data_IF_094487508362
#
_entry.id   IF_094487508362
#
_cell.length_a   1.000
_cell.length_b   1.000
_cell.length_c   1.000
_cell.angle_alpha   90.00
_cell.angle_beta   90.00
_cell.angle_gamma   90.00
#
_symmetry.space_group_name_H-M   'P 1'
#
loop_
_entity.id
_entity.type
_entity.pdbx_description
1 polymer ?
#
# COMPACT_ATOMS: atom_id res chain seq x y z
N UNK A 1 -5.92 17.74 12.80
CA UNK A 1 -4.77 18.10 11.75
C UNK A 1 -5.33 18.15 10.26
N UNK A 2 -5.19 19.76 9.92
CA UNK A 2 -5.47 20.00 8.30
C UNK A 2 -4.45 18.34 7.52
N UNK A 3 -5.58 18.08 6.65
CA UNK A 3 -4.44 17.13 5.57
C UNK A 3 -3.33 17.54 5.09
N UNK A 4 -3.36 19.33 4.64
CA UNK A 4 -2.34 19.47 4.19
C UNK A 4 -1.03 19.53 4.76
N UNK A 5 -0.94 19.03 6.22
CA UNK A 5 0.19 19.65 7.16
C UNK A 5 0.36 18.44 7.05
N UNK A 6 0.13 16.98 7.34
CA UNK A 6 -0.41 15.45 6.77
C UNK A 6 0.57 14.98 5.74
N UNK A 7 0.16 15.75 4.52
CA UNK A 7 0.63 15.16 3.46
C UNK A 7 2.21 16.23 3.36
N UNK A 8 2.33 17.31 3.56
CA UNK A 8 3.51 17.89 3.41
C UNK A 8 4.74 17.24 4.69
N UNK A 9 4.33 16.58 5.58
CA UNK A 9 4.96 15.92 6.41
C UNK A 9 5.73 14.49 5.78
N UNK A 10 5.16 13.86 5.25
CA UNK A 10 5.53 12.70 4.76
C UNK A 10 6.21 13.25 3.33
N UNK A 11 6.30 14.04 2.62
CA UNK A 11 6.57 14.83 1.49
C UNK A 11 8.12 15.34 2.14
N UNK A 12 8.33 15.91 3.33
CA UNK A 12 9.03 16.22 3.93
C UNK A 12 10.01 15.26 4.59
N UNK A 13 9.73 14.15 5.03
CA UNK A 13 10.25 12.91 5.46
C UNK A 13 10.68 11.91 4.45
N UNK A 14 10.39 11.68 3.24
CA UNK A 14 10.94 11.69 1.90
C UNK A 14 11.74 12.00 1.48
N UNK A 15 11.78 13.71 1.87
CA UNK A 15 13.24 14.54 1.47
C UNK A 15 14.34 14.08 2.62
N UNK A 16 14.11 14.15 3.62
CA UNK A 16 14.92 14.05 4.70
C UNK A 16 15.59 12.48 4.74
N UNK A 17 14.75 11.41 3.90
CA UNK A 17 15.63 10.38 3.95
C UNK A 17 16.45 10.61 2.61
N UNK A 18 15.91 11.06 1.45
CA UNK A 18 16.99 10.95 0.43
C UNK A 18 17.90 12.01 0.20
N UNK A 19 18.02 13.05 1.31
CA UNK A 19 19.06 13.81 1.84
C UNK A 19 19.88 13.08 2.43
N UNK A 20 18.75 12.45 3.33
CA UNK A 20 20.23 11.48 4.78
C UNK A 20 21.01 10.29 3.29
N UNK A 21 20.51 9.94 2.63
CA UNK A 21 21.62 9.29 1.69
C UNK A 21 22.50 9.99 0.50
N UNK A 22 22.24 11.15 0.46
CA UNK A 22 23.27 12.08 -0.16
C UNK A 22 23.93 12.54 0.62
N UNK A 23 23.76 13.06 2.07
CA UNK A 23 25.37 13.75 2.45
C UNK A 23 26.19 11.83 3.40
N UNK A 24 25.10 10.84 2.59
CA UNK A 24 26.18 9.72 3.53
C UNK A 24 26.16 9.49 4.65
N UNK A 25 25.31 9.85 5.51
CA UNK A 25 24.36 9.81 6.70
C UNK A 25 24.01 7.64 6.77
N UNK A 26 23.41 8.19 5.62
CA UNK A 26 22.78 6.46 5.30
C UNK A 26 23.03 5.88 4.31
N UNK A 27 23.60 4.35 4.20
CA UNK A 27 23.95 4.11 2.84
C UNK A 27 23.16 2.68 2.31
N UNK A 28 23.52 2.42 1.27
CA UNK A 28 22.81 1.22 0.49
C UNK A 28 22.36 0.41 1.32
N UNK A 29 23.08 -0.30 2.00
CA UNK A 29 22.82 -1.39 2.91
C UNK A 29 21.80 -1.21 3.63
N UNK A 30 22.04 0.31 4.01
CA UNK A 30 20.54 0.72 5.62
C UNK A 30 19.51 0.67 5.31
N UNK A 31 18.93 0.87 3.89
CA UNK A 31 18.04 0.94 3.38
C UNK A 31 17.20 -0.69 3.99
N UNK A 32 17.85 -1.47 3.88
CA UNK A 32 17.24 -3.02 3.83
C UNK A 32 17.25 -3.29 5.23
N UNK A 33 18.47 -3.00 6.17
CA UNK A 33 17.86 -2.77 7.90
C UNK A 33 16.65 -1.57 8.12
N UNK A 34 17.03 -0.66 7.82
CA UNK A 34 15.20 -0.24 8.05
C UNK A 34 13.90 -0.51 7.16
N UNK A 35 13.96 -1.14 6.42
CA UNK A 35 13.02 -1.87 5.69
C UNK A 35 12.30 -2.87 7.13
N UNK A 36 13.83 -3.84 7.29
CA UNK A 36 13.25 -5.00 7.94
C UNK A 36 12.72 -4.95 9.40
N UNK A 37 13.23 -3.74 10.09
CA UNK A 37 12.35 -2.90 11.15
C UNK A 37 11.13 -2.71 10.73
N UNK A 38 11.13 -2.03 9.84
CA UNK A 38 9.16 -1.24 9.56
C UNK A 38 8.52 -2.33 9.39
N UNK A 39 8.92 -3.53 8.40
CA UNK A 39 8.13 -4.71 7.72
C UNK A 39 7.69 -5.70 8.91
N UNK A 40 9.13 -5.97 9.56
CA UNK A 40 8.80 -6.75 10.75
C UNK A 40 8.46 -6.42 12.35
N UNK A 41 8.31 -5.03 12.79
CA UNK A 41 8.39 -4.89 14.06
C UNK A 41 7.08 -3.47 13.78
N UNK A 42 7.55 -2.34 13.03
CA UNK A 42 6.78 -1.35 13.23
C UNK A 42 5.49 -1.88 12.16
N UNK A 43 5.10 -2.31 11.31
CA UNK A 43 3.79 -2.57 10.83
C UNK A 43 2.72 -3.39 11.70
N UNK A 44 3.50 -4.88 11.94
CA UNK A 44 3.08 -5.48 12.58
C UNK A 44 2.55 -4.99 14.15
N UNK A 45 3.24 -4.17 14.90
CA UNK A 45 2.90 -3.60 16.28
C UNK A 45 1.79 -2.37 15.93
N UNK A 46 1.68 -1.62 14.40
CA UNK A 46 0.62 -0.46 14.16
C UNK A 46 -0.62 -0.88 13.80
N UNK A 47 -0.32 -2.19 13.31
CA UNK A 47 -1.95 -3.00 12.70
C UNK A 47 -2.67 -3.63 14.12
N UNK A 48 -1.48 -4.62 15.00
CA UNK A 48 -2.36 -4.73 15.94
C UNK A 48 -2.93 -3.93 16.82
N UNK A 49 -2.24 -2.67 17.18
CA UNK A 49 -2.62 -1.13 17.50
C UNK A 49 -3.90 -1.29 17.36
N UNK A 50 -4.15 -1.19 16.61
CA UNK A 50 -5.50 -0.78 15.11
C UNK A 50 -6.56 -1.64 15.68
N UNK A 51 -6.12 -3.26 15.53
CA UNK A 51 -7.12 -3.78 15.82
C UNK A 51 -7.22 -4.45 17.06
N UNK A 52 -6.67 -4.14 18.24
CA UNK A 52 -6.43 -4.21 19.46
C UNK A 52 -7.61 -2.93 20.21
N UNK A 53 -7.41 -1.95 19.50
CA UNK A 53 -8.88 -0.54 19.90
C UNK A 53 -9.81 -0.71 18.52
N UNK A 54 -9.97 -1.90 18.14
CA UNK A 54 -11.47 -1.43 17.04
C UNK A 54 -12.64 -1.87 17.41
N UNK A 55 -13.94 -1.14 17.57
CA UNK A 55 -15.16 -1.43 17.92
C UNK A 55 -15.26 -2.80 17.24
N UNK A 56 -15.46 -4.22 17.66
CA UNK A 56 -15.58 -5.39 17.21
C UNK A 56 -17.06 -5.30 16.06
N UNK A 57 -18.02 -4.14 16.77
CA UNK A 57 -19.70 -4.49 15.87
C UNK A 57 -19.30 -3.56 14.50
N UNK A 58 -18.35 -3.22 14.39
CA UNK A 58 -17.92 -2.72 13.00
C UNK A 58 -17.43 -3.46 11.85
N UNK A 59 -17.13 -5.07 12.50
CA UNK A 59 -16.18 -5.74 11.57
C UNK A 59 -16.96 -6.48 10.17
N UNK A 60 -18.54 -6.68 10.92
CA UNK A 60 -19.13 -7.01 9.59
C UNK A 60 -18.88 -5.91 8.23
N UNK A 61 -18.89 -4.45 8.97
CA UNK A 61 -19.13 -3.48 7.89
C UNK A 61 -17.52 -3.23 7.41
N UNK A 62 -16.93 -3.65 8.29
CA UNK A 62 -15.06 -3.49 7.41
C UNK A 62 -14.44 -4.35 6.58
N UNK A 63 -15.29 -5.27 6.50
CA UNK A 63 -15.08 -6.80 5.46
C UNK A 63 -15.89 -6.50 4.69
N UNK A 64 -17.12 -5.51 4.17
CA UNK A 64 -16.96 -5.38 2.90
C UNK A 64 -16.11 -4.29 2.05
N UNK A 65 -15.31 -3.33 2.67
CA UNK A 65 -14.29 -2.48 2.16
C UNK A 65 -13.00 -3.20 1.28
N UNK A 66 -12.90 -4.59 2.34
CA UNK A 66 -11.85 -5.30 1.53
C UNK A 66 -12.36 -6.36 0.14
N UNK A 67 -13.90 -6.48 -0.31
CA UNK A 67 -14.94 -7.09 -1.45
C UNK A 67 -14.87 -5.46 -2.47
N UNK A 68 -15.10 -4.51 -1.99
CA UNK A 68 -14.76 -3.64 -2.77
C UNK A 68 -13.46 -3.12 -3.34
N UNK A 69 -12.37 -2.89 -2.62
CA UNK A 69 -11.17 -3.05 -2.82
C UNK A 69 -10.81 -4.12 -3.84
N UNK A 70 -10.96 -5.29 -4.15
CA UNK A 70 -11.12 -6.47 -4.90
C UNK A 70 -11.77 -6.21 -6.16
N UNK A 71 -12.60 -6.06 -5.71
CA UNK A 71 -13.90 -5.31 -7.41
C UNK A 71 -13.04 -4.54 -7.83
N UNK A 72 -12.67 -3.33 -6.72
CA UNK A 72 -12.09 -1.66 -7.90
C UNK A 72 -10.41 -2.25 -8.59
N UNK A 73 -9.79 -3.18 -7.72
CA UNK A 73 -8.32 -3.92 -8.16
C UNK A 73 -8.42 -4.53 -9.18
N UNK A 74 -9.58 -5.29 -9.88
CA UNK A 74 -9.94 -6.23 -10.42
C UNK A 74 -10.08 -5.33 -12.04
N UNK A 75 -10.89 -4.18 -11.61
CA UNK A 75 -11.74 -3.36 -12.94
C UNK A 75 -10.37 -2.44 -13.36
N UNK A 76 -9.91 -1.88 -12.27
CA UNK A 76 -7.88 -1.06 -12.48
C UNK A 76 -7.23 -1.99 -13.55
N UNK A 77 -7.24 -3.12 -12.74
CA UNK A 77 -6.22 -3.96 -13.46
C UNK A 77 -6.87 -4.44 -15.16
N UNK A 78 -7.71 -5.02 -15.27
CA UNK A 78 -8.53 -5.12 -16.63
C UNK A 78 -8.28 -3.98 -17.44
N UNK A 79 -9.07 -2.47 -17.06
CA UNK A 79 -8.87 -1.33 -17.88
C UNK A 79 -7.26 -1.04 -17.67
N UNK A 80 -6.50 -1.26 -17.29
CA UNK A 80 -5.32 -1.03 -17.76
C UNK A 80 -4.70 -2.13 -18.65
N UNK A 81 -4.86 -3.20 -18.61
CA UNK A 81 -4.21 -4.06 -19.12
C UNK A 81 -5.12 -3.65 -20.81
N UNK A 82 -6.37 -3.52 -20.58
CA UNK A 82 -7.14 -3.32 -22.12
C UNK A 82 -6.53 -1.86 -22.96
N UNK A 83 -6.20 -0.93 -21.87
CA UNK A 83 -5.51 0.40 -22.34
C UNK A 83 -4.23 0.05 -23.25
N UNK A 84 -3.32 -0.65 -22.49
CA UNK A 84 -1.71 -0.85 -22.89
C UNK A 84 -1.61 -1.96 -24.31
N UNK A 85 -2.58 -2.80 -23.98
CA UNK A 85 -2.95 -3.83 -25.03
C UNK A 85 -3.45 -2.99 -26.54
N UNK A 86 -4.07 -2.67 -26.32
CA UNK A 86 -5.01 -1.24 -27.23
C UNK A 86 -3.78 -0.07 -28.04
N UNK A 87 -2.77 0.04 -27.01
CA UNK A 87 -1.60 1.03 -27.76
C UNK A 87 -0.38 0.05 -28.01
N UNK A 88 -0.12 -0.94 -28.04
CA UNK A 88 0.13 -2.07 -28.92
C UNK A 88 1.93 -2.47 -27.74
N UNK A 89 1.73 -2.00 -26.93
CA UNK A 89 2.69 -2.62 -25.77
C UNK A 89 2.86 -4.03 -26.21
N UNK A 90 3.92 -4.38 -25.74
CA UNK A 90 4.43 -6.07 -25.13
C UNK A 90 4.07 -6.37 -24.10
N UNK A 91 3.98 -7.96 -23.73
CA UNK A 91 3.43 -8.25 -22.89
C UNK A 91 3.82 -8.18 -21.96
N UNK A 92 5.14 -8.07 -21.52
CA UNK A 92 6.26 -8.34 -20.61
C UNK A 92 5.63 -6.70 -19.99
N UNK A 93 5.57 -5.74 -20.84
CA UNK A 93 5.85 -4.38 -20.09
C UNK A 93 4.39 -4.23 -19.59
N UNK A 94 3.18 -4.88 -19.95
CA UNK A 94 1.37 -4.64 -19.75
C UNK A 94 1.39 -5.16 -18.35
N UNK A 95 2.12 -6.36 -18.27
CA UNK A 95 2.25 -6.98 -16.76
C UNK A 95 2.53 -6.24 -15.99
N UNK A 96 4.20 -5.96 -16.27
CA UNK A 96 5.07 -5.00 -14.97
C UNK A 96 4.11 -3.68 -14.61
N UNK A 97 3.22 -3.08 -15.70
CA UNK A 97 2.52 -1.85 -15.46
C UNK A 97 1.52 -2.69 -14.47
N UNK A 98 0.54 -3.47 -14.79
CA UNK A 98 -0.68 -3.93 -14.49
C UNK A 98 -0.54 -4.33 -12.54
N UNK A 99 0.73 -5.15 -12.32
CA UNK A 99 1.03 -5.13 -10.84
C UNK A 99 1.35 -4.04 -10.39
N UNK A 100 1.91 -2.77 -10.52
CA UNK A 100 2.22 -1.25 -10.01
C UNK A 100 0.93 -1.26 -9.75
N UNK A 101 0.10 -0.54 -10.63
CA UNK A 101 -0.92 -0.38 -10.66
C UNK A 101 -2.38 -0.64 -9.30
N UNK A 102 -2.30 -1.78 -9.47
CA UNK A 102 -3.45 -2.47 -8.84
C UNK A 102 -2.43 -2.92 -7.04
N UNK A 103 -1.19 -2.90 -7.24
CA UNK A 103 -1.04 -3.41 -5.49
C UNK A 103 -0.49 -1.82 -5.14
N UNK A 104 -0.07 -0.79 -5.80
CA UNK A 104 -0.04 0.57 -4.84
C UNK A 104 0.96 0.29 -3.87
N UNK A 105 0.99 1.51 -3.35
CA UNK A 105 1.57 1.64 -2.06
C UNK A 105 1.02 2.21 -0.77
N UNK A 106 0.14 0.61 -0.71
CA UNK A 106 -0.80 0.96 0.52
C UNK A 106 -0.17 0.74 1.99
N UNK A 107 1.13 0.07 2.09
CA UNK A 107 1.59 -0.03 3.45
C UNK A 107 2.21 0.98 3.92
N UNK A 108 3.44 1.47 2.89
CA UNK A 108 4.08 2.51 3.12
C UNK A 108 4.07 3.88 3.22
N UNK A 109 3.18 4.24 2.38
CA UNK A 109 2.39 5.66 1.86
C UNK A 109 1.45 5.74 2.27
N UNK A 110 0.07 4.38 1.97
CA UNK A 110 -1.65 4.38 2.56
C UNK A 110 -2.03 4.48 3.86
N UNK A 111 -0.28 3.58 4.76
CA UNK A 111 -1.16 3.71 6.29
C UNK A 111 -0.78 5.13 7.39
N UNK A 112 0.69 6.02 6.84
CA UNK A 112 0.40 7.06 7.37
C UNK A 112 -0.21 8.11 7.15
N UNK A 113 -0.90 8.23 5.70
CA UNK A 113 -1.79 9.25 5.75
C UNK A 113 -2.96 8.63 6.02
N UNK A 114 -3.74 7.41 5.71
CA UNK A 114 -5.20 7.33 6.46
C UNK A 114 -5.25 7.82 7.72
N UNK A 115 -3.64 7.24 8.67
CA UNK A 115 -3.98 7.64 10.33
C UNK A 115 -3.54 9.06 10.75
N UNK A 116 -2.98 9.67 9.80
CA UNK A 116 -2.89 10.95 10.02
C UNK A 116 -4.01 11.81 9.82
N UNK A 117 -4.79 11.62 8.67
CA UNK A 117 -5.93 12.53 8.34
C UNK A 117 -7.20 12.50 9.22
N UNK A 118 -7.40 10.40 9.10
CA UNK A 118 -8.04 10.02 9.58
C UNK A 118 -8.16 9.54 11.22
N UNK A 119 -6.87 9.71 11.60
CA UNK A 119 -6.60 8.75 12.89
C UNK A 119 -7.03 7.26 12.61
N UNK A 120 -6.84 6.74 14.03
CA UNK A 120 -7.31 5.00 14.44
C UNK A 120 -8.45 4.60 13.37
N UNK A 121 -9.27 5.52 13.16
CA UNK A 121 -11.04 4.66 12.79
C UNK A 121 -10.02 4.82 10.99
N UNK A 122 -9.53 5.62 10.52
CA UNK A 122 -8.56 5.57 9.64
C UNK A 122 -8.16 4.22 9.15
N UNK A 123 -6.78 4.34 10.10
CA UNK A 123 -5.98 2.73 10.07
C UNK A 123 -6.55 1.54 10.21
N UNK A 124 -7.79 1.37 10.85
CA UNK A 124 -8.66 0.18 10.92
C UNK A 124 -9.66 -0.11 9.43
N UNK A 125 -9.49 0.76 8.64
CA UNK A 125 -9.95 0.97 7.68
C UNK A 125 -9.04 0.23 6.51
N UNK A 126 -7.96 1.07 6.82
CA UNK A 126 -7.11 0.69 5.85
C UNK A 126 -6.47 -0.84 6.37
N UNK A 127 -6.20 -1.07 6.85
CA UNK A 127 -5.74 -2.51 7.31
C UNK A 127 -6.40 -3.76 6.57
N UNK A 128 -8.37 -3.19 7.17
CA UNK A 128 -9.18 -4.08 6.32
C UNK A 128 -9.20 -3.67 4.56
N UNK A 129 -8.35 -2.97 3.95
CA UNK A 129 -8.16 -2.44 2.18
C UNK A 129 -7.30 -2.92 2.00
N UNK A 130 -6.28 -3.69 2.95
CA UNK A 130 -4.68 -3.80 2.56
C UNK A 130 -4.82 -5.49 2.79
N UNK A 131 -5.93 -6.09 3.60
CA UNK A 131 -5.93 -7.70 3.42
C UNK A 131 -6.38 -7.92 2.02
N UNK A 132 -7.17 -7.06 1.15
CA UNK A 132 -7.22 -7.22 -0.36
C UNK A 132 -6.30 -6.98 -1.12
N UNK A 133 -5.49 -6.00 -0.74
CA UNK A 133 -4.19 -6.01 -1.34
C UNK A 133 -2.82 -7.11 -1.79
N UNK A 134 -3.41 -7.93 -0.51
CA UNK A 134 -2.86 -9.08 0.10
C UNK A 134 -3.23 -10.39 -0.82
N UNK A 135 -4.58 -10.29 -1.31
CA UNK A 135 -5.45 -11.38 -1.84
C UNK A 135 -5.01 -10.96 -2.94
N UNK A 136 -4.89 -10.10 -3.46
CA UNK A 136 -4.53 -9.63 -5.18
C UNK A 136 -3.27 -9.80 -5.62
N UNK A 137 -2.30 -9.59 -4.30
CA UNK A 137 -0.55 -9.99 -4.54
C UNK A 137 -0.97 -11.61 -4.55
N UNK A 138 -1.37 -12.26 -4.46
CA UNK A 138 -1.08 -13.79 -4.32
C UNK A 138 -2.16 -14.20 -5.76
N UNK A 139 -2.89 -13.66 -6.04
CA UNK A 139 -3.80 -13.77 -7.04
C UNK A 139 -2.77 -13.50 -8.42
N UNK A 140 -2.18 -12.52 -8.54
CA UNK A 140 -1.71 -12.20 -9.94
C UNK A 140 0.02 -12.52 -9.86
N UNK A 141 0.44 -13.33 -8.77
CA UNK A 141 1.45 -14.03 -8.72
C UNK A 141 1.28 -15.22 -9.62
N UNK A 142 -0.06 -16.06 -9.31
CA UNK A 142 -0.31 -17.07 -9.31
C UNK A 142 -0.29 -17.18 -11.21
N UNK A 143 -1.52 -16.04 -11.25
CA UNK A 143 -1.57 -15.46 -13.00
C UNK A 143 0.04 -15.29 -13.58
N UNK A 144 0.87 -14.62 -13.14
CA UNK A 144 2.16 -14.75 -13.81
C UNK A 144 3.07 -15.97 -13.89
N UNK A 145 2.76 -16.64 -13.09
CA UNK A 145 3.21 -17.89 -13.13
C UNK A 145 2.55 -18.52 -14.38
N UNK A 146 1.62 -18.38 -14.34
CA UNK A 146 1.07 -19.04 -15.66
C UNK A 146 1.33 -18.66 -17.18
N UNK A 147 1.63 -17.58 -17.16
CA UNK A 147 1.40 -16.79 -18.27
C UNK A 147 3.51 -16.62 -19.08
#
# INVERSE_FOLDING_TARGET
>A
MDYRIIILSIIVMILIGTLSKKIGLLKENDVETLNNIVINIALPCMIFNALYTADVSLLPRLSILTVYILITSLIVGVLTYLLLNFLGWDRKKIWSLVIVVVLGNTGFLGYPITQGIFGNAGMIRAVFCDISTSITFVVLSFILILI
#
